data_IF_737274981176
#
_entry.id   IF_737274981176
#
_cell.length_a   1.000
_cell.length_b   1.000
_cell.length_c   1.000
_cell.angle_alpha   90.00
_cell.angle_beta   90.00
_cell.angle_gamma   90.00
#
_symmetry.space_group_name_H-M   'P 1'
#
loop_
_entity.id
_entity.type
_entity.pdbx_description
1 polymer ?
#
# COMPACT_ATOMS: atom_id res chain seq x y z
N UNK A 1 8.34 -14.54 -3.49
CA UNK A 1 7.53 -14.44 -2.83
C UNK A 1 6.39 -13.14 -3.94
N UNK A 2 5.53 -13.11 -4.45
CA UNK A 2 4.81 -12.35 -5.24
C UNK A 2 3.49 -11.73 -3.94
N UNK A 3 2.78 -10.75 -4.77
CA UNK A 3 2.37 -9.71 -3.88
C UNK A 3 0.86 -10.53 -3.56
N UNK A 4 0.65 -11.81 -4.26
CA UNK A 4 -1.06 -12.49 -4.46
C UNK A 4 -1.15 -13.09 -2.88
N UNK A 5 0.33 -13.04 -1.90
CA UNK A 5 -0.24 -13.50 -0.95
C UNK A 5 -0.47 -12.16 0.18
N UNK A 6 0.10 -11.06 -0.17
CA UNK A 6 -0.18 -10.07 0.75
C UNK A 6 -1.43 -9.64 0.00
N UNK A 7 -1.91 -9.09 -0.75
CA UNK A 7 -3.55 -8.83 -1.31
C UNK A 7 -4.52 -10.09 -0.54
N UNK A 8 -4.55 -9.93 0.87
CA UNK A 8 -5.84 -10.61 0.90
C UNK A 8 -5.73 -9.94 2.26
N UNK A 9 -6.89 -10.38 3.12
CA UNK A 9 -7.30 -10.04 4.56
C UNK A 9 -6.13 -11.01 5.55
N UNK A 10 -5.72 -11.70 5.32
CA UNK A 10 -4.77 -12.50 6.29
C UNK A 10 -2.80 -12.34 5.10
N UNK A 11 -3.00 -11.47 4.87
CA UNK A 11 -1.74 -10.97 3.77
C UNK A 11 -0.39 -11.13 4.52
N UNK A 12 -0.28 -10.65 5.75
CA UNK A 12 0.87 -10.49 6.79
C UNK A 12 0.95 -12.23 6.98
N UNK A 13 0.07 -12.90 7.75
CA UNK A 13 0.44 -14.34 7.60
C UNK A 13 0.24 -15.24 6.67
N UNK A 14 0.02 -15.07 5.57
CA UNK A 14 0.10 -15.68 4.77
C UNK A 14 1.92 -15.36 3.68
N UNK A 15 2.12 -14.06 3.79
CA UNK A 15 3.31 -13.51 3.94
C UNK A 15 4.72 -14.62 4.88
N UNK A 16 4.42 -14.51 6.16
CA UNK A 16 5.07 -14.75 6.80
C UNK A 16 5.17 -16.72 6.60
N UNK A 17 4.14 -17.24 6.72
CA UNK A 17 4.25 -18.62 6.48
C UNK A 17 4.89 -18.76 5.60
N UNK A 18 4.48 -18.46 4.43
CA UNK A 18 5.61 -18.66 3.15
C UNK A 18 6.63 -18.64 3.32
N UNK A 19 7.61 -17.22 3.76
CA UNK A 19 9.24 -17.22 4.33
C UNK A 19 9.75 -17.91 4.63
N UNK A 20 8.57 -18.89 5.78
CA UNK A 20 9.23 -19.45 6.89
C UNK A 20 9.26 -20.73 5.99
N UNK A 21 8.84 -21.57 5.25
CA UNK A 21 9.37 -22.50 4.54
C UNK A 21 11.13 -22.46 4.16
N UNK A 22 11.85 -21.30 3.15
CA UNK A 22 13.13 -21.01 3.08
C UNK A 22 13.51 -21.26 4.39
N UNK A 23 13.43 -20.62 5.79
CA UNK A 23 14.21 -20.67 6.94
C UNK A 23 14.14 -22.30 7.60
N UNK A 24 13.11 -23.01 7.77
CA UNK A 24 12.94 -24.41 8.23
C UNK A 24 13.69 -25.16 7.05
N UNK A 25 13.80 -24.83 5.85
CA UNK A 25 14.40 -26.22 4.85
C UNK A 25 15.82 -25.56 4.85
N UNK A 26 16.55 -24.47 6.09
CA UNK A 26 17.96 -23.72 5.51
C UNK A 26 17.91 -23.44 4.27
N UNK A 27 17.39 -23.33 3.37
CA UNK A 27 17.53 -23.01 2.09
C UNK A 27 18.35 -21.15 1.83
N UNK A 28 18.09 -20.48 2.89
CA UNK A 28 18.74 -19.03 2.99
C UNK A 28 19.98 -18.72 2.95
N UNK A 29 20.71 -20.11 3.17
CA UNK A 29 22.32 -20.18 3.31
C UNK A 29 22.88 -20.39 2.01
N UNK A 30 22.35 -20.79 1.13
CA UNK A 30 22.79 -20.72 -0.49
C UNK A 30 22.47 -19.76 -1.42
N UNK A 31 23.74 -19.39 -1.69
CA UNK A 31 23.72 -18.54 -2.80
C UNK A 31 21.96 -18.51 -4.11
N UNK A 32 21.60 -17.82 -4.49
CA UNK A 32 20.27 -17.97 -5.04
C UNK A 32 18.66 -18.59 -4.27
N UNK A 33 19.35 -19.27 -3.22
CA UNK A 33 18.13 -19.46 -1.92
C UNK A 33 17.88 -18.93 -1.19
N UNK A 34 16.70 -19.29 -0.77
CA UNK A 34 15.64 -18.13 0.32
C UNK A 34 14.68 -17.97 0.25
N UNK A 35 14.20 -16.83 0.19
CA UNK A 35 12.72 -16.22 -0.01
C UNK A 35 12.94 -14.50 -0.47
N UNK A 36 12.72 -14.46 -1.86
CA UNK A 36 12.75 -13.20 -2.27
C UNK A 36 11.43 -12.59 -2.84
N UNK A 37 11.28 -11.38 -2.55
CA UNK A 37 10.28 -10.84 -2.45
C UNK A 37 10.60 -9.99 -4.18
N UNK A 38 11.11 -8.80 -3.62
CA UNK A 38 11.03 -7.85 -5.23
C UNK A 38 12.82 -7.07 -4.99
N UNK A 39 13.15 -6.44 -6.42
CA UNK A 39 14.33 -5.66 -6.47
C UNK A 39 14.11 -4.28 -6.61
N UNK A 40 13.37 -3.78 -6.19
CA UNK A 40 12.92 -2.22 -6.20
C UNK A 40 13.47 -1.43 -5.89
N UNK A 41 14.33 -1.65 -4.87
CA UNK A 41 15.29 -1.18 -3.99
C UNK A 41 16.76 -1.29 -4.78
N UNK A 42 17.01 -1.72 -5.66
CA UNK A 42 18.64 -2.35 -6.29
C UNK A 42 19.78 -1.17 -6.17
N UNK A 43 18.80 0.02 -6.91
CA UNK A 43 19.54 0.89 -7.97
C UNK A 43 20.19 1.96 -6.68
N UNK A 44 19.03 1.93 -5.42
CA UNK A 44 19.62 2.92 -4.26
C UNK A 44 20.01 4.41 -4.48
N UNK A 45 18.56 4.42 -5.81
CA UNK A 45 18.69 6.36 -6.18
C UNK A 45 18.26 6.73 -4.94
N UNK A 46 18.82 8.23 -4.93
CA UNK A 46 18.28 9.41 -3.73
C UNK A 46 16.37 9.59 -4.17
N UNK A 47 15.69 9.65 -3.77
CA UNK A 47 14.84 10.20 -3.75
C UNK A 47 13.89 11.00 -3.04
N UNK A 48 14.71 11.79 -2.45
CA UNK A 48 14.48 12.84 -1.60
C UNK A 48 13.86 13.93 -2.10
N UNK A 49 14.45 14.44 -3.12
CA UNK A 49 13.80 15.53 -3.36
C UNK A 49 12.43 15.30 -3.88
N UNK A 50 12.16 14.03 -4.79
CA UNK A 50 10.95 13.66 -5.74
C UNK A 50 10.27 13.15 -4.50
N UNK A 51 10.14 12.78 -3.38
CA UNK A 51 9.39 12.90 -2.35
C UNK A 51 9.17 13.77 -1.14
N UNK A 52 9.80 14.62 -1.60
CA UNK A 52 10.01 15.64 -0.35
C UNK A 52 9.97 15.24 1.10
N UNK A 53 11.12 14.64 1.49
CA UNK A 53 11.42 14.06 2.72
C UNK A 53 11.35 14.68 3.65
N UNK A 54 12.37 16.04 3.78
CA UNK A 54 12.23 17.00 4.36
C UNK A 54 11.17 18.01 4.60
N UNK A 55 9.92 17.94 4.40
CA UNK A 55 9.07 18.59 4.30
C UNK A 55 7.79 17.61 4.71
N UNK A 56 8.19 16.68 4.94
CA UNK A 56 6.68 16.26 5.68
C UNK A 56 7.17 15.81 7.25
N UNK A 57 5.55 16.57 7.51
CA UNK A 57 4.96 16.95 8.68
C UNK A 57 3.90 16.07 9.37
N UNK A 58 4.66 14.84 10.62
CA UNK A 58 3.90 14.02 10.91
C UNK A 58 2.61 13.90 11.85
N UNK A 59 2.04 14.66 12.01
CA UNK A 59 0.63 15.45 11.98
C UNK A 59 -0.24 15.28 11.04
N UNK A 60 -0.06 15.36 10.01
CA UNK A 60 -0.76 15.13 8.76
C UNK A 60 -1.22 13.71 9.01
N UNK A 61 -2.40 13.51 8.79
CA UNK A 61 -3.17 11.99 8.63
C UNK A 61 -2.62 11.12 7.04
N UNK A 62 -2.53 10.18 7.72
CA UNK A 62 -2.85 9.42 6.37
C UNK A 62 -3.59 8.35 6.11
N UNK A 63 -4.05 7.96 5.21
CA UNK A 63 -5.18 7.59 4.46
C UNK A 63 -5.07 6.28 3.41
N UNK A 64 -5.41 5.18 4.15
CA UNK A 64 -5.56 4.00 3.00
C UNK A 64 -5.91 4.22 1.98
N UNK A 65 -4.96 4.39 0.68
CA UNK A 65 -5.69 4.28 -0.56
C UNK A 65 -6.12 3.23 -1.12
N UNK A 66 -6.08 2.17 -0.77
CA UNK A 66 -6.98 0.69 -1.07
C UNK A 66 -8.41 0.71 -0.19
N UNK A 67 -8.71 1.69 0.53
CA UNK A 67 -9.64 2.37 1.56
C UNK A 67 -10.48 3.56 0.46
N UNK A 68 -9.96 3.84 -0.19
CA UNK A 68 -10.63 5.73 -0.91
C UNK A 68 -11.65 5.45 -1.41
N UNK A 69 -12.08 4.94 -1.74
CA UNK A 69 -13.70 4.59 -2.35
C UNK A 69 -14.82 5.05 -0.58
N UNK A 70 -14.82 4.61 0.37
CA UNK A 70 -14.99 4.46 1.90
C UNK A 70 -14.19 5.87 2.23
N UNK A 71 -12.91 6.26 2.35
CA UNK A 71 -12.76 7.69 2.38
C UNK A 71 -13.59 8.58 2.01
N UNK A 72 -13.44 8.57 0.97
CA UNK A 72 -14.29 9.45 -0.19
C UNK A 72 -15.96 9.70 0.07
N UNK A 73 -16.67 8.85 0.51
CA UNK A 73 -17.73 8.95 1.06
C UNK A 73 -18.28 8.83 2.41
N UNK A 74 -16.97 9.04 3.39
CA UNK A 74 -17.10 9.91 4.53
C UNK A 74 -17.07 8.75 5.65
N UNK A 75 -16.96 7.02 5.44
CA UNK A 75 -16.64 6.35 6.11
C UNK A 75 -15.70 6.50 7.62
N UNK A 76 -16.04 6.40 8.76
CA UNK A 76 -15.65 6.93 10.17
C UNK A 76 -14.79 6.26 10.39
N UNK A 77 -14.57 5.07 10.10
CA UNK A 77 -13.27 4.16 10.28
C UNK A 77 -12.01 4.45 9.25
N UNK A 78 -12.24 4.94 7.82
CA UNK A 78 -11.45 4.86 6.84
C UNK A 78 -10.90 6.71 7.19
N UNK A 79 -11.72 7.52 7.03
CA UNK A 79 -11.05 8.48 7.54
C UNK A 79 -10.45 9.05 9.22
N UNK A 80 -10.34 7.64 10.15
CA UNK A 80 -9.58 7.20 11.15
C UNK A 80 -10.27 8.55 11.90
N UNK A 81 -11.50 8.65 12.04
CA UNK A 81 -12.49 9.69 13.29
C UNK A 81 -11.93 11.41 12.84
N UNK A 82 -11.54 11.40 11.37
CA UNK A 82 -11.09 13.06 10.96
C UNK A 82 -11.96 13.68 10.15
N UNK A 83 -12.24 14.58 9.56
CA UNK A 83 -13.25 15.29 8.87
C UNK A 83 -12.90 14.66 7.21
N UNK A 84 -14.14 15.14 6.26
CA UNK A 84 -14.34 14.64 5.16
C UNK A 84 -13.80 15.01 4.13
N UNK A 85 -12.18 14.29 3.12
CA UNK A 85 -11.98 14.59 2.03
C UNK A 85 -12.58 16.26 1.22
N UNK A 86 -11.97 17.05 1.15
CA UNK A 86 -12.40 17.99 0.20
C UNK A 86 -12.41 18.14 -0.81
N UNK A 87 -10.71 18.00 -0.96
CA UNK A 87 -10.07 18.85 -2.64
C UNK A 87 -8.99 16.96 -2.48
N UNK A 88 -8.39 16.91 -3.65
CA UNK A 88 -7.34 15.60 -3.98
C UNK A 88 -7.08 16.54 -5.32
N UNK A 89 -5.45 15.84 -5.22
CA UNK A 89 -4.16 16.23 -6.63
C UNK A 89 -3.98 14.22 -6.51
N UNK A 90 -4.44 14.09 -7.89
CA UNK A 90 -4.13 12.78 -8.73
C UNK A 90 -2.86 12.62 -9.34
N UNK A 91 -1.93 11.65 -9.07
CA UNK A 91 -0.72 11.91 -10.11
C UNK A 91 -0.30 10.93 -10.05
N UNK A 92 -0.03 9.75 -11.79
CA UNK A 92 0.28 8.89 -12.01
C UNK A 92 -0.67 7.60 -11.57
N UNK A 93 -1.69 7.62 -11.10
CA UNK A 93 -2.87 6.59 -11.25
C UNK A 93 -4.40 6.89 -11.61
N UNK A 94 -5.07 6.24 -11.55
CA UNK A 94 -6.42 6.08 -12.07
C UNK A 94 -7.53 5.16 -10.72
N UNK A 95 -7.48 5.69 -9.74
CA UNK A 95 -8.20 5.11 -8.45
C UNK A 95 -10.12 4.49 -9.39
N UNK A 96 -10.29 5.64 -9.74
CA UNK A 96 -11.26 4.78 -10.68
C UNK A 96 -11.80 3.25 -11.37
N UNK A 97 -10.20 3.14 -11.26
CA UNK A 97 -9.95 2.03 -12.25
C UNK A 97 -9.30 1.02 -11.30
N UNK A 98 -8.39 1.49 -10.58
CA UNK A 98 -7.34 0.54 -10.08
C UNK A 98 -7.82 0.04 -8.44
N UNK A 99 -8.50 1.04 -7.88
CA UNK A 99 -8.54 0.73 -6.61
C UNK A 99 -9.89 -0.40 -5.90
N UNK A 100 -10.07 -1.34 -5.02
CA UNK A 100 -11.05 -1.46 -4.42
C UNK A 100 -12.73 -0.80 -4.87
N UNK A 101 -13.70 -1.41 -4.56
CA UNK A 101 -14.75 -0.63 -4.43
C UNK A 101 -14.87 0.47 -5.14
N UNK A 102 -14.56 -0.36 -6.50
CA UNK A 102 -14.90 1.22 -7.54
C UNK A 102 -16.38 1.98 -8.02
N UNK A 103 -17.43 1.48 -7.05
CA UNK A 103 -18.50 2.27 -7.28
C UNK A 103 -18.60 3.17 -6.48
N UNK A 104 -18.08 2.56 -5.00
CA UNK A 104 -17.85 4.07 -3.82
C UNK A 104 -16.96 4.98 -4.52
N UNK A 105 -15.52 4.88 -5.13
CA UNK A 105 -14.58 5.70 -5.62
C UNK A 105 -15.56 6.68 -6.73
N UNK A 106 -16.22 5.96 -7.16
CA UNK A 106 -16.95 6.79 -8.46
C UNK A 106 -17.88 7.95 -7.79
N UNK A 107 -18.79 6.95 -6.78
CA UNK A 107 -19.67 8.02 -5.96
C UNK A 107 -18.96 9.14 -5.44
N UNK A 108 -18.10 8.74 -4.94
CA UNK A 108 -17.19 9.85 -4.22
C UNK A 108 -16.19 11.25 -4.61
N UNK A 109 -16.50 10.76 -6.26
CA UNK A 109 -15.67 11.77 -7.33
C UNK A 109 -16.57 12.56 -7.71
N UNK A 110 -17.86 12.27 -7.81
CA UNK A 110 -19.10 12.89 -8.34
C UNK A 110 -19.69 14.14 -7.91
N UNK A 111 -19.05 14.23 -6.41
CA UNK A 111 -20.11 15.36 -5.35
C UNK A 111 -19.03 16.21 -5.33
#
# INVERSE_FOLDING_TARGET
>A
LGYGFARQRNGSINMHAASCIAAVTGAWQYEGGGAFHSNSGIFKLNQDVLEGTAMRDPNIRYLDHSRIGPVLTGAADALYGGPPVTAMLIQNTNPANVAPEQRLVKQGFLR
#
